data_IF_223153994970
#
_entry.id   IF_223153994970
#
_cell.length_a   1.000
_cell.length_b   1.000
_cell.length_c   1.000
_cell.angle_alpha   90.00
_cell.angle_beta   90.00
_cell.angle_gamma   90.00
#
_symmetry.space_group_name_H-M   'P 1'
#
loop_
_entity.id
_entity.type
_entity.pdbx_description
1 polymer ?
#
# COMPACT_ATOMS: atom_id res chain seq x y z
N UNK A 1 23.15 11.37 19.53
CA UNK A 1 22.52 10.28 19.37
C UNK A 1 22.45 10.13 17.96
N UNK A 2 23.24 9.27 16.99
CA UNK A 2 23.17 9.16 15.27
C UNK A 2 21.92 8.53 15.49
N UNK A 3 21.27 9.08 14.08
CA UNK A 3 19.69 8.93 13.56
C UNK A 3 20.39 8.12 12.33
N UNK A 4 20.51 6.59 13.01
CA UNK A 4 20.65 5.82 11.83
C UNK A 4 19.50 6.09 10.93
N UNK A 5 19.69 6.41 9.55
CA UNK A 5 18.97 6.75 8.96
C UNK A 5 18.73 5.34 8.74
N UNK A 6 17.34 5.20 8.57
CA UNK A 6 16.49 3.90 7.85
C UNK A 6 16.24 3.81 6.71
N UNK A 7 17.12 3.18 5.85
CA UNK A 7 16.84 3.55 3.92
C UNK A 7 16.16 2.26 4.26
N UNK A 8 15.48 2.05 2.93
CA UNK A 8 14.32 1.28 2.26
C UNK A 8 15.47 0.92 1.06
N UNK A 9 15.66 -0.34 0.83
CA UNK A 9 16.58 -0.48 -0.65
C UNK A 9 18.36 -0.70 -0.07
N UNK A 10 18.49 -0.69 0.65
CA UNK A 10 20.00 -1.12 1.00
C UNK A 10 20.49 -2.64 0.42
N UNK A 11 19.17 -3.55 0.30
CA UNK A 11 19.54 -4.95 -0.25
C UNK A 11 18.46 -5.27 -1.17
N UNK A 12 18.23 -5.28 -2.27
CA UNK A 12 17.63 -5.66 -3.36
C UNK A 12 17.51 -7.05 -3.37
N UNK A 13 16.75 -7.88 -3.68
CA UNK A 13 16.65 -9.48 -3.68
C UNK A 13 15.37 -9.50 -5.00
N UNK A 14 16.10 -9.96 -5.96
CA UNK A 14 14.99 -10.48 -7.36
C UNK A 14 15.43 -11.62 -7.44
N UNK A 15 13.64 -12.25 -7.41
CA UNK A 15 13.65 -13.84 -7.13
C UNK A 15 12.80 -14.24 -8.60
N UNK A 16 12.97 -14.86 -9.29
CA UNK A 16 12.65 -15.10 -10.92
C UNK A 16 11.00 -16.18 -10.44
N UNK A 17 11.01 -16.62 -9.56
CA UNK A 17 9.89 -17.14 -8.97
C UNK A 17 9.77 -17.26 -7.57
N UNK A 18 8.14 -16.82 -7.02
CA UNK A 18 8.06 -17.23 -5.54
C UNK A 18 6.27 -17.48 -5.12
N UNK A 19 5.73 -18.20 -4.52
CA UNK A 19 5.00 -18.83 -3.66
C UNK A 19 3.59 -17.46 -3.47
N UNK A 20 4.57 -16.37 -2.88
CA UNK A 20 4.46 -14.88 -2.33
C UNK A 20 5.49 -14.41 -1.53
N UNK A 21 5.88 -13.16 -2.26
CA UNK A 21 6.94 -12.48 -2.28
C UNK A 21 6.37 -11.78 -0.05
N UNK A 22 5.91 -11.86 0.31
CA UNK A 22 5.14 -11.82 1.65
C UNK A 22 5.89 -12.88 2.59
N UNK A 23 5.40 -13.73 2.12
CA UNK A 23 5.84 -15.06 2.29
C UNK A 23 7.20 -15.45 2.77
N UNK A 24 8.20 -15.12 1.36
CA UNK A 24 9.50 -15.23 1.83
C UNK A 24 10.34 -14.09 2.59
N UNK A 25 9.54 -12.68 2.10
CA UNK A 25 10.18 -12.26 3.46
C UNK A 25 10.26 -12.33 4.26
N UNK A 26 9.05 -13.05 4.93
CA UNK A 26 8.66 -12.73 6.21
C UNK A 26 9.36 -14.10 6.92
N UNK A 27 9.78 -15.31 6.21
CA UNK A 27 10.65 -16.17 6.49
C UNK A 27 12.27 -15.66 6.77
N UNK A 28 12.60 -15.15 5.51
CA UNK A 28 14.47 -14.69 5.51
C UNK A 28 14.80 -13.47 6.39
N UNK A 29 13.40 -12.57 6.68
CA UNK A 29 13.35 -11.68 7.97
C UNK A 29 13.76 -12.32 9.19
N UNK A 30 12.21 -13.12 9.78
CA UNK A 30 12.46 -13.51 10.77
C UNK A 30 13.44 -14.54 11.42
N UNK A 31 14.53 -15.32 10.23
CA UNK A 31 15.96 -16.08 10.26
C UNK A 31 17.07 -15.05 10.86
N UNK A 32 16.36 -13.79 10.36
CA UNK A 32 17.58 -12.71 10.67
C UNK A 32 18.42 -12.65 9.04
N UNK A 33 18.17 -13.83 7.74
CA UNK A 33 18.84 -13.75 6.70
C UNK A 33 18.97 -12.19 5.76
N UNK A 34 17.92 -11.34 6.15
CA UNK A 34 18.07 -9.81 5.35
C UNK A 34 17.43 -9.04 7.29
N UNK A 35 17.93 -7.45 6.07
CA UNK A 35 17.61 -6.56 8.22
C UNK A 35 16.57 -6.02 7.07
N UNK A 36 15.80 -5.28 8.21
CA UNK A 36 14.79 -3.85 7.69
C UNK A 36 15.48 -3.16 7.05
N UNK A 37 14.46 -2.81 6.11
CA UNK A 37 14.77 -2.30 4.37
C UNK A 37 15.16 -2.85 3.62
N UNK A 38 15.05 -4.38 3.60
CA UNK A 38 15.71 -4.51 2.52
C UNK A 38 14.20 -5.22 1.23
N UNK A 39 14.66 -5.34 -0.07
CA UNK A 39 13.45 -4.99 -0.53
C UNK A 39 13.45 -6.33 -1.80
N UNK A 40 12.39 -7.35 -1.67
CA UNK A 40 12.35 -8.39 -2.35
C UNK A 40 11.10 -8.01 -3.22
N UNK A 41 11.94 -8.49 -4.85
CA UNK A 41 10.60 -8.90 -5.81
C UNK A 41 11.16 -10.06 -6.49
N UNK A 42 9.81 -9.89 -7.17
CA UNK A 42 9.77 -11.16 -7.97
C UNK A 42 8.81 -10.84 -9.46
N UNK A 43 9.25 -11.83 -10.88
CA UNK A 43 8.24 -11.30 -12.04
C UNK A 43 6.92 -12.29 -11.67
N UNK A 44 7.26 -13.49 -11.03
CA UNK A 44 5.85 -14.74 -11.37
C UNK A 44 6.08 -14.85 -9.47
N UNK A 45 4.38 -14.54 -9.30
CA UNK A 45 4.03 -14.93 -8.11
C UNK A 45 2.98 -16.44 -8.17
N UNK A 46 3.28 -17.48 -7.68
CA UNK A 46 2.52 -18.37 -7.93
C UNK A 46 1.23 -18.59 -7.12
N UNK A 47 1.38 -17.64 -5.81
CA UNK A 47 -0.18 -18.03 -4.98
C UNK A 47 0.06 -16.33 -4.50
N UNK A 48 -0.01 -15.07 -5.22
CA UNK A 48 -0.57 -13.95 -4.75
C UNK A 48 -1.55 -13.81 -3.94
N UNK A 49 -1.32 -13.06 -2.60
CA UNK A 49 -2.40 -12.63 -1.79
C UNK A 49 -2.39 -11.23 -1.06
N UNK A 50 -3.66 -11.34 -1.56
CA UNK A 50 -4.22 -9.80 -1.17
C UNK A 50 -5.18 -10.16 0.26
N UNK A 51 -5.87 -8.86 0.71
CA UNK A 51 -6.68 -9.04 2.25
C UNK A 51 -8.00 -9.72 2.20
N UNK A 52 -7.71 -10.25 3.51
CA UNK A 52 -9.19 -11.66 3.38
C UNK A 52 -9.71 -12.49 2.66
N UNK A 53 -8.43 -12.74 2.33
CA UNK A 53 -8.17 -14.65 1.66
C UNK A 53 -8.18 -14.36 -0.03
N UNK A 54 -8.79 -13.03 -0.43
CA UNK A 54 -8.27 -12.44 -1.65
C UNK A 54 -7.21 -13.02 -2.26
N UNK A 55 -7.17 -13.16 -4.04
CA UNK A 55 -5.82 -13.74 -4.23
C UNK A 55 -5.30 -12.00 -5.09
N UNK A 56 -4.15 -12.43 -5.29
CA UNK A 56 -3.17 -10.94 -5.89
C UNK A 56 -2.94 -11.60 -7.45
N UNK A 57 -3.82 -11.30 -8.22
CA UNK A 57 -3.47 -12.25 -9.62
C UNK A 57 -2.61 -10.77 -10.21
N UNK A 58 -0.96 -11.32 -11.26
CA UNK A 58 -0.31 -11.09 -12.14
C UNK A 58 -0.25 -11.62 -13.27
N UNK A 59 -0.20 -11.08 -14.18
CA UNK A 59 0.44 -11.68 -15.48
C UNK A 59 2.05 -11.44 -15.23
N UNK A 60 3.02 -12.54 -15.75
CA UNK A 60 4.16 -12.48 -15.11
C UNK A 60 5.04 -11.37 -16.01
N UNK A 61 5.87 -10.84 -15.48
CA UNK A 61 6.91 -9.58 -16.12
C UNK A 61 6.29 -8.65 -16.16
N UNK A 62 5.20 -8.23 -15.88
CA UNK A 62 4.06 -7.09 -16.31
C UNK A 62 3.80 -6.01 -15.11
N UNK A 63 4.07 -6.41 -13.87
CA UNK A 63 3.96 -6.02 -12.72
C UNK A 63 4.50 -5.88 -11.74
N UNK A 64 4.42 -4.49 -10.80
CA UNK A 64 5.50 -4.67 -9.58
C UNK A 64 4.99 -5.78 -8.38
N UNK A 65 5.93 -6.79 -8.16
CA UNK A 65 5.10 -7.48 -7.15
C UNK A 65 6.12 -7.39 -6.23
N UNK A 66 5.90 -6.77 -4.45
CA UNK A 66 6.80 -6.70 -3.73
C UNK A 66 6.71 -6.21 -2.31
N UNK A 67 7.66 -6.86 -1.98
CA UNK A 67 7.57 -7.08 -0.04
C UNK A 67 8.66 -6.33 0.73
N UNK A 68 8.56 -5.35 1.39
CA UNK A 68 9.82 -4.95 2.20
C UNK A 68 9.63 -4.96 3.63
N UNK A 69 10.47 -5.58 4.13
CA UNK A 69 11.08 -5.78 5.22
C UNK A 69 11.14 -5.11 6.26
N UNK A 70 10.19 -4.34 7.18
CA UNK A 70 10.27 -3.40 8.01
C UNK A 70 10.46 -3.66 10.03
N UNK A 71 11.46 -4.04 10.04
CA UNK A 71 10.85 -3.21 11.77
C UNK A 71 10.89 -2.47 12.23
N UNK A 72 9.78 -1.77 12.58
CA UNK A 72 8.86 -0.35 12.95
C UNK A 72 9.03 0.22 13.79
N UNK A 73 9.73 -0.02 14.85
CA UNK A 73 11.01 0.21 15.84
C UNK A 73 11.89 1.04 15.81
N UNK A 74 12.58 -0.13 14.69
CA UNK A 74 13.72 1.25 13.99
C UNK A 74 13.60 1.78 13.17
N UNK A 75 12.74 1.60 12.55
CA UNK A 75 11.92 3.10 11.45
C UNK A 75 11.33 4.40 12.67
N UNK A 76 11.06 3.82 13.61
CA UNK A 76 10.64 5.07 14.25
C UNK A 76 9.10 5.06 14.21
N UNK A 77 8.45 4.64 13.53
CA UNK A 77 6.86 4.56 13.16
C UNK A 77 6.07 4.03 14.55
N UNK A 78 5.17 4.77 14.86
CA UNK A 78 4.65 4.22 16.24
C UNK A 78 3.48 3.21 16.22
N UNK A 79 3.16 2.86 15.48
CA UNK A 79 2.14 2.01 14.79
C UNK A 79 1.71 1.76 13.79
N UNK A 80 0.75 0.68 13.27
CA UNK A 80 0.72 -0.14 12.19
C UNK A 80 -0.13 0.93 11.33
N UNK A 81 -0.84 2.23 11.94
CA UNK A 81 -1.78 3.00 10.47
C UNK A 81 -1.02 3.79 9.72
N UNK A 82 0.02 4.75 10.92
CA UNK A 82 1.31 5.44 10.86
C UNK A 82 2.51 4.82 9.36
N UNK A 83 2.69 3.39 9.75
CA UNK A 83 2.88 2.56 8.61
C UNK A 83 2.53 2.55 7.20
N UNK A 84 1.40 2.24 7.32
CA UNK A 84 -0.20 2.39 6.45
C UNK A 84 0.20 3.54 5.28
N UNK A 85 -0.46 4.64 6.08
CA UNK A 85 -0.15 5.82 5.42
C UNK A 85 1.13 6.50 5.22
N UNK A 86 2.34 5.91 5.45
CA UNK A 86 3.85 6.06 4.70
C UNK A 86 3.57 5.39 3.66
N UNK A 87 3.17 3.89 3.11
CA UNK A 87 2.96 3.14 2.55
C UNK A 87 2.05 3.64 1.32
N UNK A 88 1.04 4.05 1.24
CA UNK A 88 0.07 4.33 0.45
C UNK A 88 0.25 5.69 -0.26
N UNK A 89 1.06 6.81 0.82
CA UNK A 89 1.69 8.18 0.31
C UNK A 89 2.53 7.99 -1.02
N UNK A 90 3.68 7.16 -0.35
CA UNK A 90 5.04 6.99 -1.05
C UNK A 90 4.61 6.33 -2.36
N UNK A 91 3.53 5.05 -2.46
CA UNK A 91 3.14 4.05 -3.76
C UNK A 91 2.17 5.06 -4.25
N UNK A 92 1.35 5.89 -3.98
CA UNK A 92 0.70 7.57 -4.54
C UNK A 92 1.76 8.43 -5.27
N UNK A 93 2.19 8.81 -4.85
CA UNK A 93 3.77 10.13 -5.00
C UNK A 93 4.08 9.61 -5.79
N UNK A 94 4.27 8.03 -6.37
CA UNK A 94 5.31 7.42 -7.05
C UNK A 94 4.50 7.35 -8.49
N UNK A 95 2.91 7.02 -8.33
CA UNK A 95 2.11 7.05 -9.36
C UNK A 95 2.07 8.24 -10.07
N UNK A 96 1.98 9.51 -9.10
CA UNK A 96 1.45 10.91 -9.94
C UNK A 96 3.15 11.08 -10.44
N UNK A 97 3.93 10.55 -10.39
CA UNK A 97 5.11 10.82 -11.44
C UNK A 97 4.84 10.65 -13.07
N UNK A 98 3.74 9.79 -13.24
CA UNK A 98 3.34 9.22 -14.51
C UNK A 98 2.07 9.64 -14.98
N UNK A 99 1.78 9.89 -13.88
CA UNK A 99 -0.20 9.89 -14.59
C UNK A 99 -0.88 10.77 -13.18
N UNK A 100 -1.93 12.04 -13.71
CA UNK A 100 -2.62 12.72 -12.47
C UNK A 100 -4.10 11.76 -11.79
N UNK A 101 -4.66 12.14 -11.38
CA UNK A 101 -5.66 11.76 -11.08
C UNK A 101 -5.68 10.41 -9.94
N UNK A 102 -4.26 9.98 -9.44
CA UNK A 102 -3.91 8.92 -8.43
C UNK A 102 -5.08 9.34 -7.05
N UNK A 103 -5.62 8.86 -6.20
CA UNK A 103 -6.35 8.11 -4.89
C UNK A 103 -6.21 7.23 -4.07
N UNK A 104 -6.36 7.67 -2.94
CA UNK A 104 -5.97 6.39 -2.21
C UNK A 104 -7.42 5.54 -1.71
N UNK A 105 -7.72 4.80 -1.86
CA UNK A 105 -8.85 4.01 -1.63
C UNK A 105 -8.91 3.35 -0.25
N UNK A 106 -9.44 3.72 0.63
CA UNK A 106 -9.35 3.41 2.24
C UNK A 106 -9.61 1.91 2.03
N UNK A 107 -9.11 0.79 2.59
CA UNK A 107 -7.65 1.41 3.84
C UNK A 107 -6.26 0.99 3.08
N UNK A 108 -6.37 0.12 1.78
CA UNK A 108 -5.02 -0.20 1.43
C UNK A 108 -4.90 -0.49 -0.52
N UNK A 109 -6.03 0.25 -1.06
CA UNK A 109 -6.22 0.18 -2.54
C UNK A 109 -5.74 1.55 -2.94
N UNK A 110 -4.68 2.15 -4.10
CA UNK A 110 -4.39 2.95 -4.61
C UNK A 110 -5.11 3.00 -5.97
N UNK A 111 -6.07 4.45 -6.43
CA UNK A 111 -6.78 3.74 -7.38
C UNK A 111 -5.89 5.16 -8.54
N UNK A 112 -6.18 4.91 -9.99
CA UNK A 112 -5.96 5.53 -11.19
C UNK A 112 -7.15 5.70 -12.12
N UNK A 113 -7.89 7.28 -11.87
CA UNK A 113 -9.12 7.40 -12.58
C UNK A 113 -10.34 7.08 -12.49
N UNK A 114 -10.94 6.27 -10.90
CA UNK A 114 -11.89 5.39 -10.36
C UNK A 114 -11.23 3.84 -10.46
N UNK A 115 -10.25 3.29 -10.71
CA UNK A 115 -10.14 1.78 -11.20
C UNK A 115 -8.47 1.82 -10.29
N UNK A 116 -8.90 0.49 -9.74
CA UNK A 116 -7.78 0.45 -8.94
C UNK A 116 -6.58 -0.51 -9.70
N UNK A 117 -5.25 -0.03 -9.52
CA UNK A 117 -3.74 0.09 -9.68
C UNK A 117 -2.71 -0.87 -8.51
N UNK A 118 -3.35 -0.30 -7.67
CA UNK A 118 -2.03 -0.75 -7.16
C UNK A 118 -3.01 -1.54 -5.69
N UNK A 119 -2.86 -2.78 -4.68
CA UNK A 119 -2.81 -3.32 -3.72
C UNK A 119 -1.91 -3.61 -2.75
N UNK A 120 -2.62 -3.42 -1.34
CA UNK A 120 -1.25 -2.93 -0.45
C UNK A 120 -1.68 -4.50 0.86
N UNK A 121 -0.76 -4.96 1.20
CA UNK A 121 -0.85 -5.71 2.50
C UNK A 121 0.66 -5.73 3.42
N UNK A 122 0.01 -5.48 4.14
CA UNK A 122 1.16 -5.16 5.62
C UNK A 122 0.74 -6.72 6.08
N UNK A 123 1.79 -6.88 6.55
CA UNK A 123 1.02 -8.23 7.63
C UNK A 123 2.38 -8.20 8.58
N UNK A 124 2.31 -8.53 10.38
CA UNK A 124 3.20 -7.83 10.89
C UNK A 124 3.19 -9.26 11.95
N UNK A 125 4.83 -9.38 12.68
CA UNK A 125 4.75 -10.44 13.05
C UNK A 125 5.75 -10.10 14.69
N UNK A 126 5.67 -10.63 15.88
CA UNK A 126 6.53 -10.27 16.87
C UNK A 126 7.66 -11.24 16.80
N UNK A 127 8.67 -10.91 16.63
CA UNK A 127 10.27 -11.48 17.47
C UNK A 127 10.90 -11.06 18.61
N UNK A 128 10.80 -12.01 19.40
CA UNK A 128 11.75 -11.42 20.90
C UNK A 128 11.07 -9.79 21.61
N UNK A 129 11.48 -8.95 20.83
CA UNK A 129 10.88 -7.54 21.82
C UNK A 129 11.31 -6.58 20.32
N UNK A 130 11.40 -7.46 18.78
CA UNK A 130 11.16 -6.45 17.68
C UNK A 130 9.13 -6.76 17.04
N UNK A 131 9.05 -4.98 16.77
CA UNK A 131 7.95 -5.12 15.98
C UNK A 131 8.05 -5.37 14.45
N UNK A 132 8.04 -6.72 13.88
CA UNK A 132 8.38 -7.03 12.16
C UNK A 132 7.24 -6.58 11.72
N UNK A 133 7.48 -5.98 10.51
CA UNK A 133 6.66 -6.38 9.21
C UNK A 133 7.00 -6.20 8.38
N UNK A 134 6.07 -7.19 7.16
CA UNK A 134 6.33 -7.10 5.98
C UNK A 134 5.39 -6.16 4.73
N UNK A 135 5.74 -5.14 4.71
CA UNK A 135 5.16 -4.42 3.78
C UNK A 135 5.25 -4.55 2.38
N UNK A 136 3.96 -6.00 2.06
CA UNK A 136 3.19 -5.87 0.96
C UNK A 136 2.94 -5.50 0.18
N UNK A 137 2.83 -4.69 -2.12
CA UNK A 137 2.48 -4.25 -2.40
C UNK A 137 2.49 -5.37 -3.76
N UNK A 138 0.94 -4.85 -4.85
CA UNK A 138 1.69 -5.52 -6.20
C UNK A 138 1.02 -3.84 -6.86
N UNK A 139 1.89 -3.33 -7.83
CA UNK A 139 1.48 -2.31 -8.34
C UNK A 139 0.84 -2.84 -10.32
N UNK A 140 0.15 -2.42 -10.45
CA UNK A 140 -0.46 -2.68 -12.14
C UNK A 140 0.37 -2.22 -12.70
N UNK A 141 1.70 -2.82 -13.49
CA UNK A 141 2.09 -1.32 -14.46
C UNK A 141 1.93 -1.64 -16.19
N UNK A 142 2.05 -3.31 -16.82
CA UNK A 142 1.77 -3.02 -18.03
C UNK A 142 0.62 -4.43 -18.15
N UNK A 143 -0.04 -4.72 -17.05
CA UNK A 143 -1.07 -5.88 -17.48
C UNK A 143 -2.44 -5.24 -18.35
N UNK A 144 -2.77 -5.90 -19.20
CA UNK A 144 -3.54 -5.39 -20.37
C UNK A 144 -5.17 -6.10 -19.96
N UNK A 145 -4.99 -7.26 -19.32
CA UNK A 145 -5.84 -8.14 -19.08
C UNK A 145 -6.15 -8.21 -17.19
N UNK A 146 -7.78 -7.60 -16.76
CA UNK A 146 -8.21 -8.29 -15.30
C UNK A 146 -9.30 -8.63 -15.55
N UNK A 147 -9.46 -10.21 -14.62
CA UNK A 147 -10.84 -10.07 -14.17
C UNK A 147 -11.70 -9.70 -13.12
N UNK A 148 -10.95 -8.74 -12.62
CA UNK A 148 -11.27 -7.85 -11.53
C UNK A 148 -12.46 -6.93 -12.37
N UNK A 149 -13.20 -6.09 -11.81
CA UNK A 149 -13.57 -5.32 -12.15
C UNK A 149 -13.72 -4.16 -11.66
N UNK A 150 -13.30 -2.82 -12.85
CA UNK A 150 -13.01 -1.78 -12.29
C UNK A 150 -10.71 -1.52 -11.58
N UNK A 151 -10.42 -2.53 -12.13
CA UNK A 151 -8.67 -2.51 -12.14
C UNK A 151 -8.65 -2.45 -13.18
N UNK A 152 -7.13 -1.38 -13.31
CA UNK A 152 -6.26 -0.85 -14.30
C UNK A 152 -4.78 -0.98 -14.47
N UNK A 153 -3.96 -0.78 -15.46
CA UNK A 153 -2.59 -0.58 -14.88
C UNK A 153 -2.01 0.76 -15.32
N UNK A 154 -0.90 1.03 -14.72
CA UNK A 154 -0.60 2.38 -15.81
C UNK A 154 -0.25 2.25 -16.99
N UNK A 155 0.42 1.66 -17.79
CA UNK A 155 0.14 1.55 -19.29
C UNK A 155 -1.11 1.65 -19.93
N UNK A 156 -2.07 0.85 -19.02
CA UNK A 156 -3.53 1.23 -19.65
C UNK A 156 -4.53 2.30 -19.36
N UNK A 157 -3.18 3.49 -18.71
CA UNK A 157 -3.87 4.94 -18.54
C UNK A 157 -2.93 5.94 -19.33
N UNK A 158 -1.46 5.52 -19.52
CA UNK A 158 -1.13 6.39 -20.24
C UNK A 158 -0.72 6.30 -21.59
N UNK A 159 -0.73 4.84 -21.98
CA UNK A 159 -0.68 4.37 -23.18
C UNK A 159 0.99 4.08 -23.81
N UNK A 160 1.96 3.99 -22.67
CA UNK A 160 3.07 3.61 -22.52
C UNK A 160 3.87 2.34 -22.16
N UNK A 161 4.27 1.75 -22.43
CA UNK A 161 5.56 0.39 -21.61
C UNK A 161 6.44 0.69 -20.98
N UNK A 162 6.25 -0.15 -19.70
CA UNK A 162 7.55 0.40 -18.95
C UNK A 162 8.55 -0.64 -18.19
N UNK A 163 9.17 -0.62 -18.03
CA UNK A 163 10.03 -1.50 -17.38
C UNK A 163 9.75 -1.76 -15.95
N UNK A 164 8.87 -2.49 -15.33
CA UNK A 164 8.49 -2.73 -13.70
C UNK A 164 10.17 -2.83 -13.17
N UNK A 165 10.60 -3.14 -13.49
CA UNK A 165 12.26 -3.54 -12.26
C UNK A 165 12.54 -2.56 -12.56
N UNK A 166 12.58 -1.67 -13.40
CA UNK A 166 13.63 -0.49 -13.25
C UNK A 166 12.41 0.67 -12.16
N UNK A 167 11.50 0.77 -12.20
CA UNK A 167 11.12 1.23 -11.84
C UNK A 167 10.48 1.23 -10.16
N UNK A 168 10.98 -0.22 -9.71
CA UNK A 168 11.50 0.11 -8.29
C UNK A 168 12.00 1.11 -7.78
N UNK A 169 13.34 1.84 -8.28
CA UNK A 169 14.03 2.62 -7.70
C UNK A 169 13.46 3.91 -7.55
N UNK A 170 12.65 4.55 -8.01
CA UNK A 170 11.25 5.73 -7.90
C UNK A 170 10.03 5.32 -6.82
N UNK A 171 9.98 3.90 -6.26
CA UNK A 171 9.18 3.52 -5.13
C UNK A 171 10.25 3.55 -4.12
N UNK A 172 11.30 2.86 -4.46
CA UNK A 172 12.71 2.99 -2.78
C UNK A 172 12.49 4.48 -2.68
N UNK A 173 12.58 5.33 -3.19
CA UNK A 173 13.20 6.82 -3.36
C UNK A 173 11.71 7.54 -2.32
N UNK A 174 10.64 7.05 -3.17
CA UNK A 174 9.38 7.38 -2.54
C UNK A 174 9.22 6.87 -1.20
N UNK A 175 9.56 5.78 -0.81
CA UNK A 175 9.30 5.26 0.79
C UNK A 175 10.36 5.99 1.70
N UNK A 176 11.65 6.07 0.78
CA UNK A 176 12.80 6.87 1.84
C UNK A 176 12.40 8.66 2.31
N UNK A 177 11.87 8.79 1.09
CA UNK A 177 10.88 10.35 1.23
C UNK A 177 10.18 10.11 2.39
N UNK A 178 9.39 9.88 2.31
CA UNK A 178 7.91 9.91 2.96
C UNK A 178 8.09 9.50 4.50
N UNK A 179 8.78 7.83 4.94
CA UNK A 179 9.81 7.56 6.11
C UNK A 179 10.42 8.96 6.92
N UNK A 180 11.32 10.08 6.01
CA UNK A 180 11.65 10.92 6.42
C UNK A 180 10.72 11.93 6.65
N UNK A 181 9.94 12.54 6.02
CA UNK A 181 8.73 13.27 6.06
C UNK A 181 7.91 12.82 7.31
N UNK A 182 7.85 11.39 7.60
CA UNK A 182 7.24 11.25 9.36
C UNK A 182 8.37 11.37 10.08
N UNK A 183 9.37 11.35 10.39
CA UNK A 183 10.22 12.00 11.11
C UNK A 183 10.20 13.16 11.30
N UNK A 184 10.15 14.02 10.55
CA UNK A 184 10.50 15.68 10.30
C UNK A 184 8.64 16.25 10.74
N UNK A 185 7.93 15.75 10.38
CA UNK A 185 6.62 16.28 10.90
C UNK A 185 6.12 15.54 11.39
N UNK A 186 5.84 14.54 11.98
CA UNK A 186 5.41 13.37 12.75
C UNK A 186 4.50 12.68 11.79
N UNK A 187 3.66 12.07 13.11
CA UNK A 187 2.20 11.08 13.01
C UNK A 187 1.36 12.13 12.54
N UNK A 188 0.57 13.13 13.38
CA UNK A 188 -0.80 13.81 12.77
C UNK A 188 -0.37 14.59 11.40
N UNK A 189 0.90 14.84 11.06
CA UNK A 189 1.00 15.39 9.44
C UNK A 189 0.65 13.89 9.02
N UNK A 190 1.83 13.03 9.13
CA UNK A 190 1.11 12.13 7.99
C UNK A 190 -0.32 11.44 7.76
N UNK A 191 -0.87 11.77 8.81
CA UNK A 191 -2.51 11.11 9.01
C UNK A 191 -2.89 12.44 8.31
N UNK A 192 -3.06 13.38 8.22
CA UNK A 192 -3.61 14.40 7.42
C UNK A 192 -3.41 14.66 5.99
N UNK A 193 -1.87 14.27 6.13
CA UNK A 193 -1.52 14.28 4.28
C UNK A 193 -2.05 13.21 3.71
N UNK A 194 -2.51 12.04 4.45
CA UNK A 194 -3.43 10.53 3.85
C UNK A 194 -4.58 10.94 3.37
N UNK A 195 -5.04 11.61 4.94
CA UNK A 195 -6.59 12.15 4.58
C UNK A 195 -7.22 12.57 3.25
N UNK A 196 -5.91 13.92 3.40
CA UNK A 196 -6.41 14.82 1.85
C UNK A 196 -6.31 13.95 0.55
N UNK A 197 -6.11 12.55 0.61
CA UNK A 197 -5.89 11.99 -0.51
C UNK A 197 -7.28 10.53 -0.92
N UNK A 198 -7.70 10.55 -0.02
CA UNK A 198 -9.07 9.50 0.16
C UNK A 198 -10.18 10.11 -1.09
N UNK A 199 -9.60 8.55 -1.53
CA UNK A 199 -10.48 8.69 -2.70
C UNK A 199 -12.21 8.94 -2.80
N UNK A 200 -12.83 9.81 -3.16
CA UNK A 200 -14.44 10.29 -2.80
C UNK A 200 -13.99 11.28 -1.71
N UNK A 201 -13.50 11.36 -1.41
CA UNK A 201 -13.37 12.80 -0.06
C UNK A 201 -14.67 13.69 -0.24
N UNK A 202 -15.30 14.04 0.77
CA UNK A 202 -16.49 15.06 1.02
C UNK A 202 -17.14 14.66 -0.46
N UNK A 203 -17.33 13.57 -1.16
CA UNK A 203 -18.45 13.61 -2.27
C UNK A 203 -18.75 12.86 -1.90
N UNK A 204 -20.80 12.51 -2.07
CA UNK A 204 -21.51 11.73 -2.39
C UNK A 204 -20.89 10.33 -2.70
N UNK A 205 -21.23 9.03 -2.42
CA UNK A 205 -21.29 7.97 -2.79
C UNK A 205 -21.90 7.05 -2.69
N UNK A 206 -22.60 5.77 -3.41
CA UNK A 206 -23.27 4.58 -2.29
C UNK A 206 -22.17 3.76 -1.86
N UNK A 207 -22.59 3.52 -0.78
CA UNK A 207 -21.68 2.46 -0.06
C UNK A 207 -22.73 1.28 0.57
N UNK A 208 -22.14 -0.24 0.51
CA UNK A 208 -22.76 -1.02 1.35
C UNK A 208 -22.80 -1.45 2.38
N UNK A 209 -23.68 -1.88 3.35
CA UNK A 209 -23.52 -1.87 4.62
C UNK A 209 -24.57 -2.49 5.14
N UNK A 210 -24.09 -4.03 5.40
CA UNK A 210 -24.88 -4.89 5.81
C UNK A 210 -26.05 -5.37 4.77
N UNK A 211 -25.65 -5.53 3.17
CA UNK A 211 -25.90 -5.97 2.35
C UNK A 211 -27.01 -4.57 1.58
N UNK A 212 -27.38 -3.59 2.34
CA UNK A 212 -28.24 -2.18 2.10
C UNK A 212 -27.37 -1.37 1.44
N UNK A 213 -27.73 -0.58 0.10
CA UNK A 213 -27.14 0.32 -0.59
C UNK A 213 -26.95 1.88 0.08
N UNK A 214 -26.63 2.28 0.48
CA UNK A 214 -27.17 3.70 1.32
C UNK A 214 -25.85 5.02 0.89
N UNK A 215 -26.32 6.39 0.23
CA UNK A 215 -25.36 7.34 -0.17
C UNK A 215 -24.83 7.92 1.41
N UNK A 216 -23.59 8.24 1.31
CA UNK A 216 -22.76 9.08 1.87
C UNK A 216 -21.51 9.25 1.52
N UNK A 217 -20.68 10.02 2.55
CA UNK A 217 -19.52 11.12 1.99
C UNK A 217 -18.80 10.94 2.96
N UNK A 218 -17.44 10.34 2.56
CA UNK A 218 -16.16 10.25 3.48
C UNK A 218 -15.74 11.27 4.08
N UNK A 219 -15.20 11.61 5.39
CA UNK A 219 -15.35 12.88 6.06
C UNK A 219 -13.52 12.72 6.16
N UNK A 220 -12.92 11.53 6.45
CA UNK A 220 -11.89 11.53 7.15
C UNK A 220 -11.91 10.30 7.66
N UNK A 221 -10.19 9.60 8.38
CA UNK A 221 -10.05 8.70 8.65
C UNK A 221 -9.83 8.96 10.72
N UNK A 222 -10.23 7.99 11.65
CA UNK A 222 -10.04 8.34 12.48
C UNK A 222 -8.00 8.45 13.02
N UNK A 223 -7.60 8.56 14.36
CA UNK A 223 -6.38 8.08 14.71
C UNK A 223 -5.89 6.82 14.84
N UNK A 224 -7.18 6.05 15.02
CA UNK A 224 -6.72 4.65 15.20
C UNK A 224 -6.91 3.83 13.35
N UNK A 225 -7.58 4.75 12.21
CA UNK A 225 -7.25 4.09 11.13
C UNK A 225 -8.66 3.82 10.67
N UNK A 226 -10.07 3.78 11.49
CA UNK A 226 -10.94 3.64 10.67
C UNK A 226 -11.96 4.60 10.02
N UNK A 227 -12.61 4.49 9.09
CA UNK A 227 -13.20 5.43 8.09
C UNK A 227 -14.37 5.85 9.07
N UNK A 228 -14.32 7.28 8.45
CA UNK A 228 -15.24 7.90 8.87
C UNK A 228 -16.32 8.79 7.86
N UNK A 229 -17.90 8.32 7.97
CA UNK A 229 -18.96 8.48 6.78
C UNK A 229 -19.87 9.22 7.38
N UNK A 230 -20.33 10.91 6.69
CA UNK A 230 -21.54 11.07 7.09
C UNK A 230 -22.46 10.21 6.06
N UNK A 231 -23.65 10.02 6.96
CA UNK A 231 -25.00 9.42 6.25
C UNK A 231 -25.90 10.47 6.42
N UNK A 232 -26.53 11.11 5.62
CA UNK A 232 -27.65 12.17 5.91
C UNK A 232 -27.48 13.45 7.31
N UNK A 233 -27.88 13.23 8.32
CA UNK A 233 -27.47 13.79 9.40
C UNK A 233 -26.63 12.89 10.43
N UNK A 234 -26.15 11.91 10.05
CA UNK A 234 -25.29 11.11 11.16
C UNK A 234 -23.96 10.55 10.80
N UNK A 235 -22.76 10.80 11.37
CA UNK A 235 -21.43 10.12 11.56
C UNK A 235 -21.58 8.57 11.82
N UNK A 236 -21.07 8.39 10.94
CA UNK A 236 -20.37 6.58 11.45
C UNK A 236 -19.01 6.54 11.11
N UNK A 237 -18.91 5.23 11.71
CA UNK A 237 -17.42 4.65 11.75
C UNK A 237 -17.16 3.32 11.84
N UNK A 238 -15.94 3.38 10.88
CA UNK A 238 -16.35 1.92 10.45
C UNK A 238 -14.83 1.49 10.16
N UNK A 239 -14.30 0.28 10.68
CA UNK A 239 -13.40 -0.87 10.27
C UNK A 239 -13.68 -1.39 9.15
N UNK A 240 -12.46 -1.91 9.05
CA UNK A 240 -11.78 -2.32 7.62
C UNK A 240 -12.69 -4.03 7.30
N UNK A 241 -13.61 -3.88 6.44
CA UNK A 241 -14.54 -4.80 6.00
C UNK A 241 -16.03 -4.72 6.41
N UNK A 242 -16.25 -3.80 7.17
CA UNK A 242 -17.79 -3.48 7.44
C UNK A 242 -18.40 -2.79 6.35
N UNK A 243 -17.76 -1.83 5.69
CA UNK A 243 -18.30 -1.42 4.88
C UNK A 243 -17.65 -1.44 3.24
N UNK A 244 -18.34 -1.54 2.38
CA UNK A 244 -17.37 -1.51 0.96
C UNK A 244 -18.10 -0.43 0.01
N UNK A 245 -17.12 0.10 -1.15
CA UNK A 245 -18.06 1.63 -2.09
C UNK A 245 -18.38 0.16 -3.68
#
# INVERSE_FOLDING_TARGET
MDIQNVFVGQKIIYLDRTDSTNNYTAKVFKSGAIDSGSVILTDIQTNGRGQRGKEWQSDAFSNLIVSIAADINMWKINNMISLNHVTALALQSFLLKHIDNVKIKWPNDIMINDKKAVGILIESFITSNQRNSVIGFGVNINQQNFDAPRATSLSLETGKNYNPKELIYEVIDAFNHFINLYHEKGEKWMHNEYNKQLWKLNMPHPFTINDQITEGEIQTTTDSGELIVQFQNEIKVFMNGQITY
#
